data_IF_582751303978
#
_entry.id   IF_582751303978
#
_cell.length_a   1.000
_cell.length_b   1.000
_cell.length_c   1.000
_cell.angle_alpha   90.00
_cell.angle_beta   90.00
_cell.angle_gamma   90.00
#
_symmetry.space_group_name_H-M   'P 1'
#
loop_
_entity.id
_entity.type
_entity.pdbx_description
1 polymer ?
#
# COMPACT_ATOMS: atom_id res chain seq x y z
N UNK A 1 -10.24 -6.03 -0.16
CA UNK A 1 -9.16 -5.85 -0.47
C UNK A 1 -8.13 -7.16 -0.60
N UNK A 2 -7.44 -7.13 -1.55
CA UNK A 2 -5.87 -8.14 -1.56
C UNK A 2 -4.89 -8.04 -0.23
N UNK A 3 -5.22 -9.36 0.23
CA UNK A 3 -3.77 -9.35 1.39
C UNK A 3 -3.36 -10.72 1.41
N UNK A 4 -2.09 -10.20 1.43
CA UNK A 4 -1.26 -11.08 1.35
C UNK A 4 -0.06 -10.98 2.53
N UNK A 5 0.58 -12.79 2.79
CA UNK A 5 1.49 -12.47 3.86
C UNK A 5 2.94 -11.96 3.13
N UNK A 6 3.64 -11.77 4.55
CA UNK A 6 5.15 -11.17 3.34
C UNK A 6 5.65 -12.27 2.57
N UNK A 7 5.76 -13.68 3.27
CA UNK A 7 6.26 -14.49 2.69
C UNK A 7 5.61 -15.25 1.06
N UNK A 8 4.43 -13.92 0.88
CA UNK A 8 4.03 -14.33 -0.54
C UNK A 8 4.22 -13.32 -1.68
N UNK A 9 4.90 -12.40 -1.41
CA UNK A 9 5.55 -11.24 -2.04
C UNK A 9 6.69 -11.81 -3.07
N UNK A 10 6.06 -11.53 -4.16
CA UNK A 10 6.64 -11.77 -5.84
C UNK A 10 7.54 -10.75 -6.48
N UNK A 11 7.66 -9.66 -5.75
CA UNK A 11 8.63 -8.66 -6.43
C UNK A 11 8.21 -8.22 -7.38
N UNK A 12 6.89 -8.10 -7.76
CA UNK A 12 5.90 -7.83 -8.79
C UNK A 12 5.42 -6.60 -8.76
N UNK A 13 6.04 -5.48 -7.44
CA UNK A 13 5.71 -4.26 -7.63
C UNK A 13 6.45 -3.57 -6.39
N UNK A 14 6.27 -2.46 -5.82
CA UNK A 14 6.57 -2.10 -4.97
C UNK A 14 6.14 -2.14 -3.88
N UNK A 15 7.16 -2.36 -2.78
CA UNK A 15 6.93 -2.48 -1.20
C UNK A 15 6.77 -1.62 -0.40
N UNK A 16 6.09 -0.76 -0.01
CA UNK A 16 6.31 0.17 0.61
C UNK A 16 5.92 0.22 2.50
N UNK A 17 6.42 0.49 3.13
CA UNK A 17 6.62 0.58 4.92
C UNK A 17 5.76 1.91 4.80
N UNK A 18 4.48 1.86 5.35
CA UNK A 18 4.11 2.99 6.15
C UNK A 18 4.68 3.55 7.40
N UNK A 19 5.00 2.45 8.10
CA UNK A 19 5.69 3.08 9.57
C UNK A 19 6.64 4.38 9.29
N UNK A 20 7.31 4.75 8.03
CA UNK A 20 8.01 5.42 7.40
C UNK A 20 7.73 6.72 8.23
N UNK A 21 8.06 7.70 8.01
CA UNK A 21 7.89 9.38 8.11
C UNK A 21 7.13 10.14 7.02
N UNK A 22 6.06 10.23 7.44
CA UNK A 22 5.26 11.15 6.52
C UNK A 22 4.74 10.63 5.37
N UNK A 23 4.80 8.92 5.27
CA UNK A 23 4.64 8.46 3.80
C UNK A 23 3.00 7.98 4.02
N UNK A 24 2.79 7.72 4.74
CA UNK A 24 0.86 7.55 5.70
C UNK A 24 0.27 8.57 4.78
N UNK A 25 0.34 10.14 5.73
CA UNK A 25 -0.25 10.78 5.26
C UNK A 25 -0.26 11.22 3.59
N UNK A 26 1.31 11.92 3.24
CA UNK A 26 1.11 11.72 1.93
C UNK A 26 0.19 10.87 0.29
N UNK A 27 0.43 8.96 0.91
CA UNK A 27 -0.64 8.87 0.28
C UNK A 27 -1.88 9.13 0.31
N UNK A 28 -2.46 9.40 1.95
CA UNK A 28 -3.88 9.55 1.67
C UNK A 28 -4.56 10.92 1.22
N UNK A 29 -3.82 11.77 1.40
CA UNK A 29 -4.21 13.70 0.78
C UNK A 29 -3.61 13.47 -1.17
N UNK A 30 -2.59 13.00 -1.42
CA UNK A 30 -2.69 13.03 -2.75
C UNK A 30 -2.03 12.01 -3.42
N UNK A 31 -2.30 11.10 -3.53
CA UNK A 31 -2.19 9.20 -3.85
C UNK A 31 -1.18 9.56 -5.46
N UNK A 32 -2.11 10.47 -6.37
CA UNK A 32 -1.48 11.16 -7.67
C UNK A 32 0.12 11.53 -7.70
N UNK A 33 0.49 11.68 -6.95
CA UNK A 33 1.64 12.80 -6.71
C UNK A 33 2.79 11.66 -6.51
N UNK A 34 2.50 10.60 -6.11
CA UNK A 34 3.35 9.41 -5.31
C UNK A 34 3.32 8.24 -6.00
N UNK A 35 2.05 7.56 -6.78
CA UNK A 35 1.67 6.50 -7.46
C UNK A 35 1.59 6.27 -8.71
N UNK A 36 1.57 5.45 -9.38
CA UNK A 36 1.40 5.88 -11.13
C UNK A 36 0.04 4.57 -11.24
N UNK A 37 -1.34 4.40 -11.78
CA UNK A 37 -1.74 3.42 -11.88
C UNK A 37 -1.79 2.63 -12.44
N UNK A 38 -0.59 2.74 -13.47
CA UNK A 38 0.10 1.50 -14.29
C UNK A 38 0.77 0.41 -13.29
N UNK A 39 1.07 0.68 -12.26
CA UNK A 39 2.50 -0.02 -11.52
C UNK A 39 1.34 -0.64 -10.10
N UNK A 40 1.88 -1.54 -9.68
CA UNK A 40 1.54 -2.51 -8.69
C UNK A 40 2.74 -1.94 -7.55
N UNK A 41 1.40 -1.91 -6.11
CA UNK A 41 2.20 -1.69 -4.94
C UNK A 41 1.62 -2.57 -4.16
N UNK A 42 2.53 -2.66 -2.64
CA UNK A 42 2.48 -3.59 -1.74
C UNK A 42 2.69 -2.73 -0.44
N UNK A 43 1.67 -2.81 0.42
CA UNK A 43 1.56 -1.69 1.70
C UNK A 43 1.65 -2.86 2.94
N UNK A 44 2.59 -2.26 3.85
CA UNK A 44 3.05 -3.04 5.22
C UNK A 44 3.09 -1.62 5.88
N UNK A 45 2.34 -2.50 7.12
CA UNK A 45 2.80 -1.46 8.54
C UNK A 45 2.88 -2.38 9.77
N UNK A 46 3.40 -2.18 10.67
CA UNK A 46 3.97 -2.52 11.31
C UNK A 46 2.63 -3.21 12.44
N UNK A 47 1.74 -2.63 12.41
CA UNK A 47 0.11 -3.28 13.12
C UNK A 47 -0.69 -3.57 12.49
N UNK A 48 -0.53 -2.86 11.41
CA UNK A 48 -1.90 -3.59 10.13
C UNK A 48 -2.34 -2.83 9.86
N UNK A 49 -2.58 -1.35 10.64
CA UNK A 49 -3.76 -0.58 10.58
C UNK A 49 -3.67 0.05 9.45
N UNK A 50 -2.69 0.87 9.60
CA UNK A 50 -2.27 1.77 8.30
C UNK A 50 -2.20 0.61 6.96
N UNK A 51 -1.97 -0.16 7.09
CA UNK A 51 -1.89 -0.74 5.36
C UNK A 51 -3.47 -0.75 5.43
N UNK A 52 -4.36 -1.48 5.74
CA UNK A 52 -6.09 -1.57 6.01
C UNK A 52 -6.55 -0.39 5.47
N UNK A 53 -6.20 0.84 5.95
CA UNK A 53 -6.97 1.79 5.59
C UNK A 53 -6.51 2.24 4.10
N UNK A 54 -5.18 2.66 3.72
CA UNK A 54 -4.17 3.17 2.30
C UNK A 54 -4.52 2.19 2.13
N UNK A 55 -4.37 0.63 1.98
CA UNK A 55 -5.35 0.11 0.69
C UNK A 55 -6.72 0.16 0.43
N UNK A 56 -7.77 0.05 1.63
CA UNK A 56 -8.90 0.04 1.48
C UNK A 56 -9.20 1.21 0.52
N UNK A 57 -8.90 3.06 0.85
CA UNK A 57 -8.73 4.04 -0.29
C UNK A 57 -8.12 4.34 -1.31
N UNK A 58 -6.52 3.53 -1.41
CA UNK A 58 -6.09 3.50 -2.80
C UNK A 58 -7.00 2.40 -3.73
N UNK A 59 -7.81 1.81 -3.74
CA UNK A 59 -8.66 0.85 -4.31
C UNK A 59 -9.91 0.92 -4.88
N UNK A 60 -10.45 2.21 -4.39
CA UNK A 60 -11.62 3.23 -4.56
C UNK A 60 -11.46 3.92 -5.45
N UNK A 61 -9.60 4.26 -5.82
CA UNK A 61 -9.41 4.90 -6.66
C UNK A 61 -8.34 4.91 -7.59
N UNK A 62 -8.95 3.20 -8.08
CA UNK A 62 -8.55 2.66 -8.59
C UNK A 62 -7.55 2.27 -8.77
N UNK A 63 -6.35 2.64 -8.46
CA UNK A 63 -4.88 1.94 -7.78
C UNK A 63 -4.67 0.02 -7.71
N UNK A 64 -3.48 -0.21 -8.21
CA UNK A 64 -3.67 -2.16 -8.03
C UNK A 64 -2.79 -2.30 -6.91
N UNK A 65 -3.38 -2.21 -5.90
CA UNK A 65 -2.83 -2.35 -4.23
C UNK A 65 -3.55 -3.57 -3.44
N UNK A 66 -1.92 -3.99 -2.51
CA UNK A 66 -2.15 -4.78 -1.88
C UNK A 66 -1.82 -5.12 -0.48
N UNK A 67 -2.55 -5.18 0.50
CA UNK A 67 -1.96 -5.60 2.17
C UNK A 67 -1.30 -6.47 2.53
N UNK A 68 -0.07 -6.27 2.89
CA UNK A 68 1.10 -6.97 3.02
C UNK A 68 0.75 -7.11 5.22
N UNK A 69 0.72 -8.52 5.39
CA UNK A 69 0.59 -8.82 6.68
C UNK A 69 1.73 -9.52 7.14
N UNK A 70 2.95 -9.50 8.01
CA UNK A 70 3.91 -10.24 8.41
C UNK A 70 3.71 -11.64 9.39
#
# INVERSE_FOLDING_TARGET
>A
MRTININEYTHDGELINLDEIDVYEKLLYNPSLYLDKNKKYYFYCKKGIKSKKVVSILEIYGYDVVRVIK
#
